data_IF_387552952336
#
_entry.id   IF_387552952336
#
_cell.length_a   1.000
_cell.length_b   1.000
_cell.length_c   1.000
_cell.angle_alpha   90.00
_cell.angle_beta   90.00
_cell.angle_gamma   90.00
#
_symmetry.space_group_name_H-M   'P 1'
#
loop_
_entity.id
_entity.type
_entity.pdbx_description
1 polymer ?
#
# COMPACT_ATOMS: atom_id res chain seq x y z
N UNK A 1 -2.24 4.33 36.83
CA UNK A 1 -1.58 3.69 35.25
C UNK A 1 -2.96 2.77 35.22
N UNK A 2 -3.17 2.48 34.34
CA UNK A 2 -4.24 1.75 33.72
C UNK A 2 -3.38 0.04 33.68
N UNK A 3 -4.13 -0.56 34.52
CA UNK A 3 -3.70 -2.10 34.27
C UNK A 3 -3.44 -2.68 32.80
N UNK A 4 -2.47 -3.64 32.33
CA UNK A 4 -2.15 -4.32 31.18
C UNK A 4 -3.04 -5.13 31.32
N UNK A 5 -4.04 -5.67 30.43
CA UNK A 5 -4.95 -6.34 30.29
C UNK A 5 -4.36 -7.50 29.32
N UNK A 6 -4.19 -8.77 29.77
CA UNK A 6 -3.78 -9.73 29.60
C UNK A 6 -5.00 -10.65 28.19
N UNK A 7 -5.89 -10.47 27.95
CA UNK A 7 -6.52 -11.01 27.13
C UNK A 7 -7.05 -10.43 25.57
N UNK A 8 -7.52 -10.64 24.83
CA UNK A 8 -7.86 -9.88 23.45
C UNK A 8 -8.94 -10.97 22.66
N UNK A 9 -10.35 -10.65 22.08
CA UNK A 9 -10.63 -11.09 20.95
C UNK A 9 -9.45 -11.55 20.00
N UNK A 10 -9.26 -10.46 19.23
CA UNK A 10 -8.33 -10.01 18.12
C UNK A 10 -7.13 -9.52 18.91
N UNK A 11 -5.78 -9.62 18.53
CA UNK A 11 -4.60 -9.28 18.59
C UNK A 11 -4.49 -9.16 17.37
N UNK A 12 -3.64 -7.99 16.90
CA UNK A 12 -3.60 -7.22 15.88
C UNK A 12 -1.90 -6.74 15.48
N UNK A 13 -1.08 -7.01 15.37
CA UNK A 13 -0.12 -7.11 14.88
C UNK A 13 0.95 -5.85 13.76
N UNK A 14 0.61 -4.67 14.23
CA UNK A 14 1.04 -3.48 12.97
C UNK A 14 0.50 -2.45 13.54
N UNK A 15 0.37 -1.48 13.53
CA UNK A 15 -0.39 -0.36 13.77
C UNK A 15 -0.27 0.87 12.52
N UNK A 16 -0.02 0.15 11.26
CA UNK A 16 -0.37 1.18 10.09
C UNK A 16 -1.76 1.08 9.48
N UNK A 17 -1.46 1.80 8.47
CA UNK A 17 -2.97 1.69 7.90
C UNK A 17 -3.60 0.51 7.46
N UNK A 18 -3.27 -0.73 7.66
CA UNK A 18 -3.54 -2.37 7.58
C UNK A 18 -4.19 -2.77 8.96
N UNK A 19 -3.06 -2.29 9.71
CA UNK A 19 -3.86 -2.81 10.84
C UNK A 19 -4.91 -1.91 11.39
N UNK A 20 -5.17 -0.52 11.49
CA UNK A 20 -5.85 0.83 12.33
C UNK A 20 -7.40 0.23 10.96
N UNK A 21 -7.24 0.22 9.94
CA UNK A 21 -8.26 -0.48 9.33
C UNK A 21 -9.44 -1.87 9.15
N UNK A 22 -8.09 -2.86 9.81
CA UNK A 22 -8.74 -3.69 10.20
C UNK A 22 -9.11 -4.42 11.63
N UNK A 23 -9.11 -3.54 12.90
CA UNK A 23 -9.08 -3.12 13.70
C UNK A 23 -10.71 -2.21 13.65
N UNK A 24 -10.68 -1.23 13.25
CA UNK A 24 -11.99 -0.67 13.06
C UNK A 24 -13.13 -1.43 12.62
N UNK A 25 -12.90 -2.02 10.87
CA UNK A 25 -13.83 -3.52 10.65
C UNK A 25 -14.39 -4.08 11.83
N UNK A 26 -13.28 -4.73 12.39
CA UNK A 26 -13.44 -5.71 13.44
C UNK A 26 -14.62 -4.99 14.77
N UNK A 27 -13.92 -4.06 15.10
CA UNK A 27 -14.77 -3.19 16.22
C UNK A 27 -16.21 -2.82 15.69
N UNK A 28 -16.22 -2.22 14.46
CA UNK A 28 -17.45 -1.85 13.86
C UNK A 28 -18.54 -2.94 13.70
N UNK A 29 -18.04 -4.15 13.51
CA UNK A 29 -19.03 -5.49 13.41
C UNK A 29 -19.08 -6.12 14.85
N UNK A 30 -18.93 -5.62 15.68
CA UNK A 30 -19.19 -6.26 17.36
C UNK A 30 -17.90 -6.40 17.90
N UNK A 31 -16.85 -6.91 17.55
CA UNK A 31 -15.56 -7.43 17.91
C UNK A 31 -15.52 -6.18 19.81
N UNK A 32 -15.79 -7.01 20.74
CA UNK A 32 -15.55 -5.68 21.97
C UNK A 32 -14.20 -5.80 22.21
N UNK A 33 -13.17 -6.67 21.95
CA UNK A 33 -12.31 -6.60 22.88
C UNK A 33 -11.01 -7.28 21.77
N UNK A 34 -10.45 -5.89 20.91
CA UNK A 34 -9.61 -5.56 20.04
C UNK A 34 -7.99 -4.98 20.21
N UNK A 35 -7.69 -5.63 20.42
CA UNK A 35 -6.12 -4.44 20.82
C UNK A 35 -5.06 -4.31 19.26
N UNK A 36 -4.66 -3.29 19.29
CA UNK A 36 -3.70 -3.28 18.04
C UNK A 36 -1.98 -3.27 18.79
N UNK A 37 -1.30 -3.81 18.53
CA UNK A 37 0.09 -3.71 19.05
C UNK A 37 1.12 -3.09 17.88
N UNK A 38 1.80 -2.39 18.04
CA UNK A 38 2.67 -1.06 17.20
C UNK A 38 4.27 -1.10 17.97
N UNK A 39 4.78 -1.29 17.62
CA UNK A 39 6.06 -1.47 18.32
C UNK A 39 6.62 -0.13 18.48
N UNK A 40 6.48 0.77 17.72
CA UNK A 40 6.61 2.23 17.53
C UNK A 40 5.68 3.38 17.95
N UNK A 41 5.58 4.48 16.78
CA UNK A 41 4.24 5.02 17.22
C UNK A 41 3.07 4.70 15.69
N UNK A 42 1.90 4.67 15.67
CA UNK A 42 1.13 4.47 14.50
C UNK A 42 1.48 5.23 13.71
N UNK A 43 0.88 4.25 12.48
CA UNK A 43 1.93 4.77 10.81
C UNK A 43 2.54 5.61 10.53
N UNK A 44 3.94 5.73 11.40
CA UNK A 44 5.11 6.03 11.34
C UNK A 44 6.48 5.27 10.13
N UNK A 45 5.87 4.27 10.08
CA UNK A 45 6.21 3.22 8.73
C UNK A 45 6.04 3.36 7.51
N UNK A 46 5.84 2.61 6.68
CA UNK A 46 5.82 2.54 4.89
C UNK A 46 5.00 3.32 4.98
N UNK A 47 3.20 3.44 6.63
CA UNK A 47 1.91 3.92 6.01
C UNK A 47 2.74 5.96 5.72
N UNK A 48 2.89 6.49 6.60
CA UNK A 48 3.91 7.55 7.00
C UNK A 48 4.95 7.90 5.93
N UNK A 49 5.43 6.79 5.58
CA UNK A 49 6.51 7.46 4.38
C UNK A 49 5.87 7.50 2.74
N UNK A 50 4.47 6.89 3.02
CA UNK A 50 4.07 6.71 1.39
C UNK A 50 3.55 8.21 1.03
N UNK A 51 3.69 8.21 -0.71
CA UNK A 51 3.59 9.15 -1.63
C UNK A 51 1.76 9.17 -1.52
N UNK A 52 1.05 8.30 -1.05
CA UNK A 52 -0.33 8.41 -0.76
C UNK A 52 -1.06 8.24 -2.23
N UNK A 53 -0.81 7.55 -3.18
CA UNK A 53 -1.05 7.78 -4.44
C UNK A 53 -1.79 6.15 -4.15
N UNK A 54 -3.41 6.66 -4.71
CA UNK A 54 -4.60 5.42 -5.16
C UNK A 54 -5.05 5.06 -6.85
N UNK A 55 -4.90 4.16 -7.20
CA UNK A 55 -5.61 4.05 -8.51
C UNK A 55 -6.18 2.79 -8.75
N UNK A 56 -7.05 2.42 -9.71
CA UNK A 56 -7.67 1.45 -9.88
C UNK A 56 -7.00 0.26 -11.80
N UNK A 57 -6.09 1.38 -11.83
CA UNK A 57 -5.40 0.61 -12.97
C UNK A 57 -4.49 -0.23 -12.26
N UNK A 58 -4.89 -1.56 -12.78
CA UNK A 58 -4.29 -2.80 -12.16
C UNK A 58 -4.36 -3.69 -13.39
N UNK A 59 -3.71 -4.81 -13.51
CA UNK A 59 -3.36 -5.79 -14.50
C UNK A 59 -4.71 -7.58 -14.02
N UNK A 60 -4.25 -7.23 -12.72
CA UNK A 60 -5.05 -8.40 -12.27
C UNK A 60 -7.13 -7.79 -11.61
N UNK A 61 -8.02 -8.82 -12.34
CA UNK A 61 -8.94 -7.96 -11.45
C UNK A 61 -9.69 -8.14 -10.20
N UNK A 62 -8.81 -9.11 -9.62
CA UNK A 62 -8.69 -9.32 -8.11
C UNK A 62 -8.24 -8.28 -7.10
N UNK A 63 -7.19 -6.95 -7.76
CA UNK A 63 -6.53 -6.06 -7.40
C UNK A 63 -7.95 -4.78 -7.43
N UNK A 64 -8.07 -4.70 -8.70
CA UNK A 64 -8.53 -4.11 -9.03
C UNK A 64 -10.11 -3.93 -8.33
N UNK A 65 -11.04 -4.97 -7.85
CA UNK A 65 -12.00 -4.70 -6.97
C UNK A 65 -11.56 -4.06 -5.65
N UNK A 66 -10.12 -5.16 -5.06
CA UNK A 66 -9.54 -4.23 -3.61
C UNK A 66 -9.58 -2.85 -4.01
N UNK A 67 -9.07 -1.75 -4.99
CA UNK A 67 -8.92 -1.01 -5.25
C UNK A 67 -10.45 -0.24 -5.21
N UNK A 68 -11.46 -0.05 -6.23
CA UNK A 68 -12.29 0.13 -5.94
C UNK A 68 -13.06 0.42 -4.84
N UNK A 69 -13.33 -1.31 -3.67
CA UNK A 69 -13.64 -0.77 -2.55
C UNK A 69 -12.90 0.20 -1.53
N UNK A 70 -12.12 0.30 -2.15
CA UNK A 70 -10.95 1.14 -1.26
C UNK A 70 -11.37 2.61 -1.25
N UNK A 71 -11.51 2.76 -2.54
CA UNK A 71 -11.15 4.00 -3.10
C UNK A 71 -12.81 4.97 -2.86
N UNK A 72 -13.78 4.08 -2.91
CA UNK A 72 -15.41 4.11 -2.71
C UNK A 72 -15.00 4.56 -1.26
N UNK A 73 -14.47 4.08 -0.03
CA UNK A 73 -14.26 4.49 1.37
C UNK A 73 -13.33 5.87 1.31
N UNK A 74 -12.25 6.23 0.80
CA UNK A 74 -11.80 6.95 0.76
C UNK A 74 -12.35 8.72 0.24
N UNK A 75 -13.39 8.03 -1.10
CA UNK A 75 -14.13 9.26 -1.51
C UNK A 75 -15.00 9.78 -0.29
N UNK A 76 -15.22 9.06 0.60
CA UNK A 76 -16.60 9.16 1.61
C UNK A 76 -15.83 9.51 2.82
N UNK A 77 -14.65 9.48 3.35
CA UNK A 77 -14.06 9.20 3.95
C UNK A 77 -13.86 10.47 5.19
N UNK A 78 -14.28 11.56 5.07
CA UNK A 78 -14.58 12.83 6.06
C UNK A 78 -15.35 12.73 6.28
N UNK A 79 -16.72 12.18 5.37
CA UNK A 79 -18.40 12.14 5.79
C UNK A 79 -18.54 10.57 6.66
N UNK A 80 -17.64 9.38 6.64
CA UNK A 80 -17.72 8.33 7.44
C UNK A 80 -16.66 8.48 8.42
N UNK A 81 -15.40 8.77 8.61
CA UNK A 81 -14.72 9.33 9.79
C UNK A 81 -14.60 10.12 10.42
N UNK A 82 -14.92 11.72 9.65
CA UNK A 82 -14.69 13.07 10.34
C UNK A 82 -13.51 13.36 10.54
N UNK A 83 -12.72 13.25 9.30
CA UNK A 83 -11.15 13.26 8.87
C UNK A 83 -11.08 13.97 7.44
N UNK A 84 -10.42 15.15 6.97
CA UNK A 84 -9.74 15.40 6.01
C UNK A 84 -8.75 14.41 5.68
N UNK A 85 -8.77 13.65 4.61
CA UNK A 85 -6.99 12.87 4.23
C UNK A 85 -6.34 13.56 2.95
N UNK A 86 -7.21 14.88 2.75
CA UNK A 86 -6.72 15.23 1.49
C UNK A 86 -7.01 14.46 0.45
N UNK A 87 -8.33 13.71 0.05
CA UNK A 87 -8.20 13.36 -1.02
C UNK A 87 -8.54 14.33 -2.45
N UNK A 88 -7.89 13.45 -3.16
CA UNK A 88 -8.08 14.35 -5.13
C UNK A 88 -7.37 13.35 -5.86
N UNK A 89 -8.84 13.24 -6.72
CA UNK A 89 -8.88 12.59 -7.62
C UNK A 89 -8.17 13.59 -8.83
N UNK A 90 -6.13 13.52 -8.82
CA UNK A 90 -5.88 14.01 -10.47
C UNK A 90 -5.62 13.61 -11.26
N UNK A 91 -5.94 12.19 -11.12
CA UNK A 91 -6.03 11.02 -12.30
C UNK A 91 -4.25 10.39 -12.23
N UNK A 92 -3.96 9.21 -12.67
CA UNK A 92 -2.76 8.59 -13.15
C UNK A 92 -2.29 8.35 -14.79
N UNK A 93 -1.56 8.71 -15.11
CA UNK A 93 -0.75 8.36 -16.45
C UNK A 93 0.03 7.33 -16.38
N UNK A 94 0.34 6.43 -17.26
CA UNK A 94 1.41 5.57 -17.54
C UNK A 94 1.87 5.56 -18.48
N UNK A 95 2.98 5.56 -18.66
CA UNK A 95 3.78 5.93 -19.83
C UNK A 95 4.79 4.86 -20.42
N UNK A 96 4.75 4.50 -21.69
CA UNK A 96 5.76 3.79 -22.18
C UNK A 96 6.47 4.07 -23.43
N UNK A 97 7.54 3.38 -23.38
CA UNK A 97 8.26 3.39 -25.23
C UNK A 97 8.51 2.58 -26.01
N UNK A 98 7.76 0.79 -24.76
CA UNK A 98 8.35 -0.59 -25.31
C UNK A 98 7.11 -0.78 -26.19
N UNK A 99 7.37 -1.50 -27.05
CA UNK A 99 6.10 -1.89 -27.83
C UNK A 99 5.27 -3.37 -26.88
N UNK A 100 6.47 -3.85 -26.37
CA UNK A 100 5.80 -4.85 -25.73
C UNK A 100 5.03 -4.66 -24.39
N UNK A 101 5.36 -3.59 -23.60
CA UNK A 101 4.40 -2.92 -22.51
C UNK A 101 3.41 -2.12 -23.14
N UNK A 102 2.96 -1.79 -24.47
CA UNK A 102 2.43 -0.69 -24.92
C UNK A 102 1.04 -1.96 -25.24
N UNK A 103 1.61 -3.17 -25.82
CA UNK A 103 0.50 -4.76 -25.90
C UNK A 103 0.15 -4.58 -24.59
N UNK A 104 0.73 -4.93 -23.15
CA UNK A 104 0.40 -5.24 -22.12
C UNK A 104 -0.48 -4.04 -21.55
N UNK A 105 -0.54 -2.57 -22.01
CA UNK A 105 -1.48 -1.92 -21.60
C UNK A 105 -2.69 -1.85 -22.06
N UNK A 106 -2.71 -1.94 -23.28
CA UNK A 106 -3.61 -2.03 -24.48
C UNK A 106 -4.85 -3.50 -23.78
N UNK A 107 -4.50 -4.34 -23.38
CA UNK A 107 -4.79 -5.75 -22.85
C UNK A 107 -4.99 -5.25 -21.53
N UNK A 108 -4.79 -4.66 -20.69
CA UNK A 108 -5.03 -4.64 -19.12
C UNK A 108 -6.39 -3.62 -19.31
N UNK A 109 -6.64 -2.88 -20.15
CA UNK A 109 -7.30 -1.59 -20.50
C UNK A 109 -8.38 -2.41 -21.05
N UNK A 110 -8.48 -3.34 -21.50
CA UNK A 110 -9.63 -4.26 -22.03
C UNK A 110 -10.11 -4.80 -20.37
N UNK A 111 -9.19 -5.39 -19.54
CA UNK A 111 -9.70 -5.85 -17.90
C UNK A 111 -10.05 -5.08 -17.74
N UNK A 112 -9.34 -3.63 -17.02
CA UNK A 112 -9.85 -2.33 -16.24
C UNK A 112 -11.50 -2.46 -17.15
N UNK A 113 -12.04 -2.17 -18.03
CA UNK A 113 -12.87 -1.61 -18.97
C UNK A 113 -14.21 -2.29 -18.65
N UNK A 114 -13.56 -3.75 -18.87
CA UNK A 114 -14.70 -4.86 -18.05
C UNK A 114 -15.50 -4.83 -16.58
N UNK A 115 -14.20 -4.87 -15.84
CA UNK A 115 -14.48 -4.13 -14.42
C UNK A 115 -15.12 -2.52 -13.74
N UNK A 116 -15.56 -1.76 -15.10
CA UNK A 116 -16.03 -0.68 -15.16
C UNK A 116 -15.44 0.78 -14.77
N UNK A 117 -13.61 0.12 -14.95
CA UNK A 117 -12.68 1.21 -14.44
C UNK A 117 -12.39 2.40 -15.53
N UNK A 118 -13.24 3.19 -15.50
CA UNK A 118 -12.48 4.27 -16.28
C UNK A 118 -11.12 4.84 -16.72
N UNK A 119 -10.55 4.21 -18.36
CA UNK A 119 -9.46 4.30 -18.87
C UNK A 119 -9.81 4.73 -19.95
N UNK A 120 -8.79 5.96 -20.44
CA UNK A 120 -8.43 6.37 -21.44
C UNK A 120 -6.91 5.82 -21.85
N UNK A 121 -6.93 5.48 -23.15
CA UNK A 121 -5.81 5.13 -24.16
C UNK A 121 -5.59 6.32 -24.73
N UNK A 122 -3.94 6.93 -25.01
CA UNK A 122 -3.84 8.25 -25.66
C UNK A 122 -2.50 7.79 -26.06
N UNK A 123 -2.89 8.51 -27.69
CA UNK A 123 -1.32 8.54 -28.44
C UNK A 123 -0.04 9.92 -27.67
N UNK A 124 0.88 9.35 -28.21
CA UNK A 124 1.57 10.55 -28.18
C UNK A 124 1.68 12.28 -28.22
N UNK A 125 0.55 12.35 -29.07
CA UNK A 125 0.08 14.13 -29.45
C UNK A 125 -1.71 13.88 -28.56
N UNK A 126 -1.77 13.34 -27.83
CA UNK A 126 -2.89 13.64 -27.40
C UNK A 126 -1.90 14.01 -25.95
N UNK A 127 -1.34 12.88 -25.57
CA UNK A 127 -0.71 13.02 -24.12
C UNK A 127 0.24 14.91 -24.08
N UNK A 128 0.60 15.05 -25.38
CA UNK A 128 1.72 16.76 -25.06
C UNK A 128 0.58 17.40 -25.29
N UNK A 129 -0.59 17.43 -25.90
CA UNK A 129 -1.85 18.25 -25.76
C UNK A 129 -2.10 18.51 -24.54
N UNK A 130 -2.72 17.77 -23.76
CA UNK A 130 -3.10 17.30 -22.70
C UNK A 130 -2.28 18.12 -21.49
N UNK A 131 -0.76 17.38 -21.42
CA UNK A 131 0.40 17.75 -20.47
C UNK A 131 1.43 18.58 -21.29
N UNK A 132 1.62 19.22 -22.17
CA UNK A 132 2.60 20.19 -22.42
C UNK A 132 4.09 19.98 -21.76
N UNK A 133 3.78 19.66 -20.82
CA UNK A 133 5.43 19.62 -20.06
C UNK A 133 6.13 18.28 -20.19
N UNK A 134 5.31 17.20 -20.43
CA UNK A 134 5.85 15.98 -20.97
C UNK A 134 6.85 15.49 -21.93
N UNK A 135 7.83 15.69 -22.13
CA UNK A 135 8.38 14.98 -23.75
C UNK A 135 7.44 13.46 -23.89
N UNK A 136 7.32 13.60 -24.93
CA UNK A 136 6.55 12.48 -25.56
C UNK A 136 7.37 11.70 -26.85
N UNK A 137 8.63 12.15 -27.18
CA UNK A 137 8.99 12.27 -28.51
C UNK A 137 9.31 10.46 -28.70
N UNK A 138 9.74 10.10 -27.53
CA UNK A 138 10.03 8.84 -27.16
C UNK A 138 9.12 7.40 -26.87
N UNK A 139 7.45 7.94 -26.93
CA UNK A 139 6.55 7.05 -26.37
C UNK A 139 6.05 6.24 -27.48
N UNK A 140 5.38 5.32 -27.05
CA UNK A 140 4.24 4.32 -27.84
C UNK A 140 3.17 5.14 -27.57
N UNK A 141 3.13 5.43 -26.43
CA UNK A 141 1.37 6.12 -25.98
C UNK A 141 1.69 5.99 -24.17
N UNK A 142 0.23 5.87 -23.73
CA UNK A 142 0.01 5.55 -22.24
C UNK A 142 -1.35 5.64 -21.99
N UNK A 143 -1.65 5.46 -20.96
CA UNK A 143 -2.98 5.29 -20.04
C UNK A 143 -3.43 6.26 -19.18
N UNK A 144 -4.67 6.55 -19.25
CA UNK A 144 -4.87 7.30 -18.10
C UNK A 144 -6.57 7.04 -17.16
N UNK A 145 -6.22 6.66 -16.00
CA UNK A 145 -7.30 6.84 -15.02
C UNK A 145 -7.54 8.06 -14.32
N UNK A 146 -8.77 8.77 -14.96
CA UNK A 146 -9.42 10.20 -14.33
C UNK A 146 -9.63 9.92 -12.60
N UNK A 147 -10.07 8.32 -12.37
CA UNK A 147 -10.63 8.41 -10.78
C UNK A 147 -9.70 7.87 -9.65
N UNK A 148 -8.51 7.90 -10.47
CA UNK A 148 -7.44 7.58 -9.90
C UNK A 148 -6.46 9.15 -8.88
N UNK A 149 -5.67 9.01 -8.28
CA UNK A 149 -5.35 10.15 -7.31
C UNK A 149 -4.69 10.08 -6.33
N UNK A 150 -4.02 10.68 -5.52
CA UNK A 150 -3.60 10.92 -4.11
C UNK A 150 -4.74 11.36 -2.77
N UNK A 151 -4.27 10.97 -1.32
CA UNK A 151 -4.50 11.01 -0.41
C UNK A 151 -3.61 11.52 0.67
N UNK A 152 -3.65 11.74 1.81
CA UNK A 152 -2.44 11.68 2.91
C UNK A 152 -2.83 10.10 3.76
N UNK A 153 -1.97 9.48 3.28
CA UNK A 153 -1.88 8.28 4.49
C UNK A 153 -1.49 7.71 5.56
N UNK A 154 -0.97 9.00 6.13
CA UNK A 154 -1.11 9.39 7.86
C UNK A 154 -2.42 9.81 8.17
N UNK A 155 -3.37 10.77 7.79
CA UNK A 155 -4.09 11.43 8.23
C UNK A 155 -5.40 10.05 7.49
N UNK A 156 -5.15 9.39 6.72
CA UNK A 156 -5.95 8.24 6.94
C UNK A 156 -6.05 6.85 7.78
N UNK A 157 -4.67 6.90 7.64
CA UNK A 157 -4.51 5.76 8.96
C UNK A 157 -5.11 6.39 10.66
N UNK A 158 -5.01 8.08 10.95
CA UNK A 158 -5.29 8.15 12.45
C UNK A 158 -6.41 8.33 12.04
N UNK A 159 -7.53 8.54 10.91
CA UNK A 159 -8.80 8.77 10.81
C UNK A 159 -9.58 7.17 11.35
N UNK A 160 -9.55 6.13 10.64
CA UNK A 160 -9.10 5.06 11.05
C UNK A 160 -8.83 4.51 12.36
N UNK A 161 -7.66 4.69 13.12
CA UNK A 161 -7.11 4.67 14.51
C UNK A 161 -8.18 5.46 15.70
N UNK A 162 -8.88 6.52 15.24
CA UNK A 162 -9.67 7.57 16.07
C UNK A 162 -11.32 6.85 16.30
N UNK A 163 -11.70 6.79 14.93
CA UNK A 163 -12.82 5.50 14.97
C UNK A 163 -12.21 4.39 15.49
N UNK A 164 -11.59 4.11 15.65
CA UNK A 164 -11.53 2.53 16.41
C UNK A 164 -11.80 2.64 17.81
N UNK A 165 -10.38 3.57 17.89
CA UNK A 165 -10.41 3.75 19.86
C UNK A 165 -11.75 4.42 20.25
N UNK A 166 -12.75 5.29 19.55
CA UNK A 166 -14.76 5.85 19.69
C UNK A 166 -15.57 4.09 19.93
N UNK A 167 -14.94 3.23 19.05
CA UNK A 167 -15.50 1.92 19.17
C UNK A 167 -15.02 0.96 20.36
N UNK A 168 -14.01 1.19 21.14
CA UNK A 168 -13.64 0.70 21.89
C UNK A 168 -12.12 -0.21 21.70
N UNK A 169 -11.56 0.31 20.87
CA UNK A 169 -10.37 -0.89 20.33
C UNK A 169 -9.00 0.03 21.20
N UNK A 170 -8.24 -1.26 21.82
CA UNK A 170 -7.34 -0.53 22.51
C UNK A 170 -5.92 -0.13 21.44
N UNK A 171 -5.58 0.45 21.50
CA UNK A 171 -3.94 0.83 21.19
C UNK A 171 -3.02 1.22 21.25
N UNK A 172 -2.29 -0.04 21.65
CA UNK A 172 -0.82 -0.09 22.33
C UNK A 172 0.75 0.25 21.68
N UNK A 173 0.57 1.13 21.43
CA UNK A 173 2.04 1.59 21.00
C UNK A 173 3.17 1.41 21.76
N UNK A 174 4.51 1.61 21.18
CA UNK A 174 5.68 1.37 21.99
C UNK A 174 5.34 -0.03 23.05
N UNK A 175 4.98 -0.92 22.12
CA UNK A 175 4.54 -2.67 22.55
C UNK A 175 5.08 -3.24 20.88
N UNK A 176 6.00 -4.09 21.14
CA UNK A 176 6.87 -4.45 20.30
C UNK A 176 6.41 -5.97 20.55
N UNK A 177 5.75 -6.76 19.67
CA UNK A 177 5.26 -8.23 19.60
C UNK A 177 6.55 -8.90 19.45
N UNK A 178 6.95 -9.90 20.43
CA UNK A 178 8.45 -11.19 20.37
C UNK A 178 8.27 -12.34 20.12
N UNK A 179 7.13 -12.61 20.00
CA UNK A 179 6.64 -14.10 20.02
C UNK A 179 5.04 -14.43 19.55
N UNK A 180 4.63 -15.15 18.91
CA UNK A 180 3.35 -15.91 18.79
C UNK A 180 3.30 -16.98 19.39
N UNK A 181 2.53 -17.42 20.21
CA UNK A 181 2.15 -18.55 21.07
C UNK A 181 1.76 -19.38 20.25
N UNK A 182 1.46 -20.46 19.97
CA UNK A 182 0.45 -21.71 19.00
C UNK A 182 0.97 -23.04 19.94
N UNK A 183 -0.21 -23.51 19.91
CA UNK A 183 -0.71 -24.94 20.74
C UNK A 183 -1.20 -26.32 19.66
N UNK A 184 -0.58 -27.11 19.23
CA UNK A 184 -2.03 -28.07 18.23
C UNK A 184 -2.34 -27.00 16.79
N UNK A 185 -1.35 -26.55 16.50
CA UNK A 185 -1.68 -25.53 15.40
C UNK A 185 -2.70 -24.80 15.60
N UNK A 186 -3.08 -24.00 16.40
CA UNK A 186 -4.14 -22.89 16.91
C UNK A 186 -3.11 -21.69 17.49
N UNK A 187 -3.78 -20.77 17.19
CA UNK A 187 -2.71 -19.62 18.07
C UNK A 187 -3.34 -19.44 19.43
N UNK A 188 -2.59 -18.96 20.17
CA UNK A 188 -3.04 -18.89 21.22
C UNK A 188 -3.10 -17.34 21.91
N UNK A 189 -2.53 -16.74 21.47
CA UNK A 189 -2.15 -15.40 21.40
C UNK A 189 -0.33 -15.13 21.74
N UNK A 190 -0.07 -13.54 21.69
CA UNK A 190 1.15 -13.23 21.69
C UNK A 190 2.15 -12.49 22.94
N UNK A 191 3.46 -13.00 22.66
CA UNK A 191 4.54 -12.20 23.78
C UNK A 191 4.37 -10.84 23.47
N UNK A 192 4.57 -9.88 24.23
CA UNK A 192 5.42 -8.71 24.21
C UNK A 192 6.21 -8.46 25.44
N UNK A 193 6.89 -7.28 25.66
CA UNK A 193 7.61 -7.02 26.35
C UNK A 193 6.95 -6.50 27.84
N UNK A 194 5.91 -6.20 27.69
CA UNK A 194 4.70 -6.04 28.60
C UNK A 194 4.07 -6.75 29.02
N UNK A 195 4.21 -8.17 28.90
CA UNK A 195 4.01 -9.35 29.17
C UNK A 195 2.97 -10.28 28.00
N UNK A 196 2.32 -11.34 28.02
CA UNK A 196 1.51 -12.14 27.35
C UNK A 196 0.31 -11.57 27.01
N UNK A 197 -0.40 -11.78 25.67
CA UNK A 197 -2.01 -10.83 25.56
C UNK A 197 -2.58 -12.40 24.70
N UNK A 198 -3.29 -13.45 25.32
CA UNK A 198 -4.38 -14.41 24.97
C UNK A 198 -5.26 -13.99 23.86
N UNK A 199 -5.29 -14.34 22.81
CA UNK A 199 -6.51 -13.96 21.82
C UNK A 199 -6.12 -15.15 20.94
N UNK A 200 -7.17 -15.74 20.80
CA UNK A 200 -7.92 -16.67 19.56
C UNK A 200 -7.34 -16.45 18.32
N UNK A 201 -7.88 -15.39 17.92
CA UNK A 201 -7.36 -14.87 16.59
C UNK A 201 -5.80 -13.76 16.62
N UNK A 202 -5.17 -13.55 15.85
CA UNK A 202 -3.67 -12.95 15.56
C UNK A 202 -3.55 -12.70 14.50
N UNK A 203 -3.52 -11.09 14.11
CA UNK A 203 -3.45 -11.01 12.71
C UNK A 203 -1.78 -10.14 12.68
N UNK A 204 -0.83 -10.72 11.35
CA UNK A 204 -0.03 -10.11 11.33
C UNK A 204 -0.04 -9.01 9.81
N UNK A 205 -0.14 -7.97 10.19
CA UNK A 205 -0.10 -6.77 8.95
C UNK A 205 1.36 -5.70 9.30
N UNK A 206 2.09 -6.34 10.00
CA UNK A 206 3.31 -5.67 10.37
C UNK A 206 3.98 -5.05 8.97
N UNK A 207 3.63 -5.10 7.75
CA UNK A 207 4.04 -4.02 6.83
C UNK A 207 5.22 -5.12 6.53
N UNK A 208 6.45 -3.99 6.94
CA UNK A 208 7.74 -4.83 6.03
C UNK A 208 8.66 -5.98 7.18
N UNK A 209 8.25 -5.75 8.46
CA UNK A 209 8.54 -6.55 9.50
C UNK A 209 7.45 -8.14 9.64
N UNK A 210 6.99 -8.18 8.22
CA UNK A 210 5.69 -9.49 8.27
C UNK A 210 6.13 -10.46 8.29
N UNK A 211 7.37 -10.59 7.42
CA UNK A 211 8.04 -11.79 7.32
C UNK A 211 8.84 -12.35 8.78
N UNK A 212 9.24 -11.21 9.54
CA UNK A 212 9.88 -11.85 10.85
C UNK A 212 9.09 -12.22 11.87
N UNK A 213 7.77 -11.13 12.15
CA UNK A 213 6.35 -11.89 12.74
C UNK A 213 6.03 -13.20 12.39
N UNK A 214 5.94 -13.47 11.05
CA UNK A 214 5.55 -14.82 10.42
C UNK A 214 6.52 -16.17 10.95
N UNK A 215 7.65 -15.80 11.35
CA UNK A 215 8.40 -16.40 11.58
C UNK A 215 8.60 -16.83 12.81
N UNK A 216 7.94 -15.78 14.50
CA UNK A 216 7.64 -16.42 15.13
C UNK A 216 6.25 -17.31 15.36
N UNK A 217 5.86 -17.84 14.40
CA UNK A 217 4.21 -18.74 14.19
C UNK A 217 5.15 -20.04 13.40
N UNK A 218 6.18 -19.91 13.16
CA UNK A 218 7.03 -21.03 12.63
C UNK A 218 6.34 -20.97 10.84
N UNK A 219 6.27 -19.98 10.61
CA UNK A 219 6.22 -19.83 8.89
C UNK A 219 7.17 -18.98 8.18
N UNK A 220 7.72 -19.42 7.41
CA UNK A 220 8.59 -18.58 6.10
C UNK A 220 8.01 -18.29 5.09
N UNK A 221 7.84 -16.99 5.35
CA UNK A 221 6.86 -16.47 4.21
C UNK A 221 7.48 -15.75 3.09
N UNK A 222 7.82 -15.56 2.08
CA UNK A 222 8.23 -15.21 0.79
C UNK A 222 8.15 -13.48 0.38
N UNK A 223 8.32 -13.01 1.59
CA UNK A 223 8.20 -11.33 1.76
C UNK A 223 9.59 -10.87 2.17
N UNK A 224 9.48 -10.07 1.81
CA UNK A 224 11.45 -9.25 1.67
C UNK A 224 11.04 -7.46 1.66
N UNK A 225 11.60 -6.86 2.38
CA UNK A 225 11.52 -5.30 2.62
C UNK A 225 12.65 -4.93 1.58
N UNK A 226 12.00 -3.86 0.70
CA UNK A 226 13.06 -3.14 0.16
C UNK A 226 12.77 -1.52 0.18
N UNK A 227 13.98 -1.03 -0.10
CA UNK A 227 13.79 0.74 0.22
C UNK A 227 13.71 1.18 -1.10
N UNK A 228 12.47 2.30 -1.22
CA UNK A 228 12.34 3.21 -1.93
C UNK A 228 12.81 4.49 -1.53
N UNK A 229 12.82 5.41 -2.60
CA UNK A 229 13.44 6.55 -2.29
C UNK A 229 12.91 7.87 -2.65
N UNK A 230 12.23 8.57 -2.07
CA UNK A 230 11.67 9.33 -2.24
C UNK A 230 12.08 11.15 -2.13
N UNK A 231 11.95 11.91 -3.41
CA UNK A 231 12.52 13.08 -3.46
C UNK A 231 11.47 14.45 -3.42
N UNK A 232 11.39 15.07 -2.56
CA UNK A 232 10.51 16.49 -2.94
C UNK A 232 10.87 18.09 -3.34
N UNK A 233 10.80 18.50 -4.12
CA UNK A 233 11.29 19.88 -4.07
C UNK A 233 10.97 20.82 -3.56
N UNK A 234 11.64 21.82 -4.08
CA UNK A 234 10.60 22.77 -2.97
C UNK A 234 9.93 24.08 -3.66
N UNK A 235 8.55 24.74 -3.37
CA UNK A 235 7.82 25.14 -4.41
C UNK A 235 8.49 25.72 -5.96
N UNK A 236 7.24 25.50 -6.42
CA UNK A 236 7.37 24.60 -8.29
C UNK A 236 6.13 25.20 -8.82
N UNK A 237 6.06 26.36 -9.90
CA UNK A 237 4.93 27.11 -10.23
C UNK A 237 4.95 26.73 -11.87
N UNK A 238 5.73 25.70 -12.31
CA UNK A 238 6.19 25.86 -13.78
C UNK A 238 5.33 25.11 -14.63
N UNK A 239 5.41 23.94 -13.75
CA UNK A 239 4.05 23.10 -14.37
C UNK A 239 2.70 23.79 -13.48
N UNK A 240 1.63 23.36 -14.32
CA UNK A 240 0.28 23.91 -14.12
C UNK A 240 -0.60 22.78 -13.27
N UNK A 241 -1.35 23.20 -12.56
CA UNK A 241 -1.98 22.21 -11.15
C UNK A 241 -3.50 22.18 -11.74
N UNK A 242 -3.63 20.61 -11.22
CA UNK A 242 -3.41 19.94 -10.80
C UNK A 242 -2.28 19.19 -11.75
N UNK A 243 -1.09 18.54 -10.70
CA UNK A 243 -0.38 17.19 -11.71
C UNK A 243 -0.64 16.76 -11.16
N UNK A 244 -0.97 15.28 -12.16
CA UNK A 244 -1.56 14.00 -11.95
C UNK A 244 -0.41 13.35 -11.64
N UNK A 245 -0.33 11.81 -11.33
CA UNK A 245 0.58 11.08 -10.97
C UNK A 245 1.28 10.57 -12.11
N UNK A 246 1.94 10.91 -12.82
CA UNK A 246 2.60 10.31 -14.04
C UNK A 246 3.95 9.07 -13.61
N UNK A 247 3.40 8.49 -14.55
CA UNK A 247 4.59 7.54 -14.11
C UNK A 247 5.40 6.41 -15.64
N UNK A 248 6.59 6.85 -15.98
CA UNK A 248 7.03 6.12 -16.60
C UNK A 248 7.44 4.76 -16.58
N UNK A 249 6.60 3.48 -16.73
CA UNK A 249 6.94 2.41 -16.43
C UNK A 249 7.83 1.46 -16.40
N UNK A 250 8.18 2.15 -17.61
CA UNK A 250 9.69 1.56 -18.33
C UNK A 250 10.92 1.63 -17.38
N UNK A 251 10.93 2.41 -16.66
CA UNK A 251 12.02 3.03 -15.64
C UNK A 251 11.66 3.09 -14.52
N UNK A 252 10.68 3.10 -14.28
CA UNK A 252 9.45 2.55 -12.65
C UNK A 252 9.49 4.16 -11.90
N UNK A 253 10.06 5.16 -13.08
CA UNK A 253 10.01 6.94 -12.52
C UNK A 253 8.82 7.28 -11.98
N UNK A 254 8.63 7.65 -11.21
CA UNK A 254 7.34 8.98 -11.05
C UNK A 254 7.06 10.01 -10.71
N UNK A 255 6.22 10.81 -11.13
CA UNK A 255 6.20 12.17 -9.87
C UNK A 255 5.02 12.96 -9.48
N UNK A 256 4.18 13.51 -8.94
CA UNK A 256 2.77 13.81 -8.92
C UNK A 256 3.41 15.43 -7.95
N UNK A 257 2.13 16.29 -8.43
CA UNK A 257 1.67 17.40 -7.31
C UNK A 257 2.18 16.97 -6.00
N UNK A 258 2.91 17.78 -5.30
CA UNK A 258 3.10 17.72 -3.79
C UNK A 258 3.66 19.39 -3.06
N UNK A 259 2.19 19.76 -3.08
CA UNK A 259 1.98 21.45 -2.58
C UNK A 259 3.19 21.80 -1.40
N UNK A 260 3.85 22.85 -1.35
CA UNK A 260 3.72 23.61 -2.78
C UNK A 260 4.85 23.47 -3.96
N UNK A 261 5.54 21.88 -4.09
CA UNK A 261 6.43 21.31 -5.12
C UNK A 261 5.67 20.08 -5.97
N UNK A 262 6.67 19.27 -6.03
CA UNK A 262 6.00 17.87 -6.81
C UNK A 262 7.52 16.73 -5.99
N UNK A 263 6.74 15.73 -5.63
CA UNK A 263 7.58 14.65 -5.37
C UNK A 263 7.32 13.68 -6.70
N UNK A 264 8.65 13.18 -6.37
CA UNK A 264 9.22 12.32 -7.24
C UNK A 264 10.22 11.36 -6.49
N UNK A 265 10.56 10.00 -7.20
CA UNK A 265 10.58 8.29 -6.74
C UNK A 265 11.18 7.80 -8.32
N UNK A 266 11.72 6.81 -7.64
CA UNK A 266 11.99 5.26 -8.65
C UNK A 266 12.28 4.42 -8.33
N UNK A 267 11.65 2.89 -8.87
CA UNK A 267 12.75 1.81 -7.93
C UNK A 267 13.76 1.72 -8.79
N UNK A 268 15.11 0.92 -8.04
CA UNK A 268 16.48 0.49 -8.21
C UNK A 268 15.95 -0.84 -8.21
N UNK A 269 16.58 -1.69 -9.53
CA UNK A 269 16.02 -2.73 -9.53
C UNK A 269 17.41 -4.03 -8.63
N UNK A 270 18.43 -3.11 -8.12
CA UNK A 270 19.75 -3.66 -7.55
C UNK A 270 19.60 -2.90 -6.49
N UNK A 271 18.38 -2.40 -5.73
CA UNK A 271 18.01 -2.25 -4.52
C UNK A 271 18.45 -3.54 -3.36
N UNK A 272 19.26 -3.58 -2.14
CA UNK A 272 19.71 -5.16 -1.69
C UNK A 272 18.04 -4.99 -0.69
N UNK A 273 17.48 -6.41 -0.49
CA UNK A 273 16.69 -6.17 0.65
C UNK A 273 16.98 -5.90 1.98
N UNK A 274 16.45 -5.33 2.80
CA UNK A 274 17.25 -4.34 3.79
C UNK A 274 16.17 -3.53 4.74
N UNK A 275 16.41 -3.24 6.19
CA UNK A 275 15.69 -2.20 6.67
C UNK A 275 15.97 -0.46 6.85
N UNK A 276 17.45 -0.27 5.68
CA UNK A 276 17.80 1.01 5.12
C UNK A 276 16.78 1.90 4.58
N UNK A 277 16.37 3.04 5.52
CA UNK A 277 15.96 4.25 5.19
C UNK A 277 16.47 5.58 4.87
N UNK A 278 18.07 5.20 4.34
CA UNK A 278 18.54 7.02 3.92
C UNK A 278 18.35 6.59 2.25
N UNK A 279 18.98 8.45 2.04
CA UNK A 279 18.85 8.39 1.07
C UNK A 279 20.34 8.34 -0.13
N UNK A 280 20.40 7.98 -0.58
CA UNK A 280 22.04 7.41 -1.62
C UNK A 280 21.66 9.22 -2.68
N UNK A 281 22.77 10.02 -2.89
CA UNK A 281 22.85 10.93 -3.56
C UNK A 281 23.29 10.59 -5.00
N UNK A 282 23.53 9.45 -5.54
CA UNK A 282 23.49 8.53 -7.09
C UNK A 282 22.38 8.22 -7.04
N UNK A 283 21.79 8.08 -6.48
CA UNK A 283 20.16 7.71 -6.85
C UNK A 283 19.49 8.76 -7.41
N UNK A 284 19.45 10.16 -6.12
CA UNK A 284 18.76 10.88 -6.51
C UNK A 284 19.59 11.21 -7.84
N UNK A 285 20.76 11.54 -8.39
CA UNK A 285 20.97 12.07 -9.78
C UNK A 285 20.57 11.30 -10.63
N UNK A 286 19.96 9.86 -10.85
CA UNK A 286 19.76 9.15 -11.26
C UNK A 286 17.83 9.68 -11.80
N UNK A 287 17.37 9.25 -10.16
CA UNK A 287 16.11 10.70 -10.20
C UNK A 287 15.79 11.56 -10.98
N UNK A 288 16.75 12.10 -10.97
CA UNK A 288 16.88 13.80 -11.75
C UNK A 288 17.28 13.67 -12.95
N UNK A 289 17.82 12.92 -13.85
CA UNK A 289 18.03 12.41 -14.95
C UNK A 289 16.73 12.07 -15.46
N UNK A 290 16.01 10.94 -14.77
CA UNK A 290 14.94 10.24 -15.19
C UNK A 290 13.23 11.80 -15.57
N UNK A 291 13.56 12.45 -13.93
CA UNK A 291 12.46 13.83 -13.84
C UNK A 291 13.34 14.53 -15.33
N UNK A 292 14.25 14.95 -15.65
CA UNK A 292 14.17 15.93 -16.70
C UNK A 292 14.25 15.31 -18.14
N UNK A 293 14.31 14.14 -18.51
CA UNK A 293 13.58 13.17 -19.15
C UNK A 293 12.36 13.22 -20.05
N UNK A 294 11.64 12.50 -18.93
CA UNK A 294 10.47 12.96 -18.90
C UNK A 294 9.32 14.35 -19.01
N UNK A 295 9.65 15.10 -18.26
CA UNK A 295 9.78 16.46 -17.74
C UNK A 295 10.50 17.43 -17.71
N UNK A 296 10.82 18.06 -19.59
CA UNK A 296 12.35 18.58 -19.04
C UNK A 296 12.48 19.82 -18.41
N UNK A 297 10.96 20.48 -18.34
CA UNK A 297 11.18 21.70 -17.50
C UNK A 297 11.24 21.79 -15.79
N UNK A 298 11.50 20.36 -15.50
CA UNK A 298 11.61 19.85 -13.85
C UNK A 298 13.23 20.18 -13.85
N UNK A 299 14.23 20.58 -14.77
CA UNK A 299 15.25 20.70 -14.84
C UNK A 299 15.63 22.01 -14.06
N UNK A 300 14.53 23.03 -13.82
CA UNK A 300 14.75 24.51 -13.05
C UNK A 300 13.98 24.03 -11.20
N UNK A 301 13.57 22.62 -11.15
CA UNK A 301 13.10 22.26 -9.80
C UNK A 301 14.39 21.99 -8.78
N UNK A 302 14.60 22.52 -7.84
CA UNK A 302 15.46 22.60 -6.91
C UNK A 302 14.93 21.61 -5.62
N UNK A 303 15.62 20.43 -5.25
CA UNK A 303 15.02 19.53 -4.74
C UNK A 303 15.54 20.16 -3.38
N UNK A 304 14.69 19.95 -2.35
CA UNK A 304 14.23 20.18 -0.27
C UNK A 304 15.02 19.15 0.33
N UNK A 305 13.99 17.93 -0.39
CA UNK A 305 14.51 16.95 1.04
C UNK A 305 14.03 15.77 0.28
N UNK A 306 14.97 14.85 0.43
CA UNK A 306 14.31 13.41 0.22
C UNK A 306 14.17 12.38 1.43
N UNK A 307 13.35 11.42 1.40
CA UNK A 307 13.57 10.01 2.61
C UNK A 307 13.71 9.16 1.75
N UNK A 308 13.87 7.87 2.84
CA UNK A 308 13.17 6.39 1.92
C UNK A 308 12.43 5.83 3.11
N UNK A 309 11.47 5.01 2.22
CA UNK A 309 10.39 4.25 2.92
C UNK A 309 10.15 2.51 2.54
N UNK A 310 9.85 1.81 3.07
CA UNK A 310 9.65 0.54 2.67
C UNK A 310 8.68 -0.43 1.87
N UNK A 311 9.10 -0.91 0.76
CA UNK A 311 8.62 -1.66 -0.12
C UNK A 311 8.05 -3.11 0.71
N UNK A 312 6.75 -4.15 0.93
CA UNK A 312 6.98 -5.82 1.38
C UNK A 312 6.96 -5.86 0.31
N UNK A 313 7.74 -6.97 -0.50
CA UNK A 313 7.65 -7.22 -1.93
C UNK A 313 7.60 -8.54 -1.73
N UNK A 314 6.37 -9.34 -2.45
CA UNK A 314 6.57 -10.79 -2.81
C UNK A 314 6.81 -11.27 -4.54
N UNK A 315 7.10 -12.38 -4.23
CA UNK A 315 8.23 -12.75 -5.65
C UNK A 315 6.58 -12.43 -6.66
N UNK A 316 5.24 -12.20 -6.59
CA UNK A 316 4.79 -11.89 -8.05
C UNK A 316 3.60 -10.62 -7.64
N UNK A 317 4.57 -9.73 -6.59
CA UNK A 317 3.89 -8.18 -6.65
C UNK A 317 2.45 -8.42 -5.83
N UNK A 318 2.02 -9.16 -5.87
CA UNK A 318 0.28 -9.90 -5.34
C UNK A 318 0.51 -9.96 -3.81
N UNK A 319 -0.22 -9.25 -2.50
CA UNK A 319 -0.36 -9.11 -1.52
C UNK A 319 -0.55 -10.59 -1.02
N UNK A 320 -0.43 -11.40 0.43
CA UNK A 320 -0.34 -12.54 0.84
C UNK A 320 -1.65 -11.95 1.94
N UNK A 321 -3.24 -12.49 2.23
CA UNK A 321 -4.19 -12.13 2.50
C UNK A 321 -5.45 -13.27 2.92
N UNK A 322 -4.86 -13.69 4.35
CA UNK A 322 -5.99 -15.01 4.42
C UNK A 322 -5.70 -15.60 5.63
N UNK A 323 -6.22 -16.43 6.31
CA UNK A 323 -6.01 -17.21 7.37
C UNK A 323 -4.49 -18.35 7.26
N UNK A 324 -3.63 -18.16 7.81
CA UNK A 324 -2.50 -18.96 7.16
C UNK A 324 -2.76 -20.65 7.59
N UNK A 325 -2.10 -21.14 6.30
CA UNK A 325 -2.63 -22.65 6.63
C UNK A 325 -1.97 -23.71 7.31
N UNK A 326 -2.93 -24.28 7.81
CA UNK A 326 -1.93 -25.19 9.28
C UNK A 326 -2.16 -24.09 10.67
N UNK A 327 -2.48 -23.33 10.49
CA UNK A 327 -2.62 -22.69 12.15
C UNK A 327 -3.79 -21.63 12.10
N UNK A 328 -4.43 -22.13 12.54
CA UNK A 328 -5.95 -22.02 12.93
C UNK A 328 -5.86 -20.73 13.89
N UNK A 329 -7.08 -19.52 13.64
CA UNK A 329 -6.52 -18.27 14.10
C UNK A 329 -5.47 -17.37 13.84
N UNK A 330 -4.77 -17.76 12.84
CA UNK A 330 -3.42 -16.86 12.82
C UNK A 330 -3.98 -16.45 11.19
N UNK A 331 -3.54 -14.89 11.00
CA UNK A 331 -4.50 -14.40 9.68
C UNK A 331 -3.03 -13.51 9.56
N UNK A 332 -3.02 -13.09 8.25
CA UNK A 332 -2.26 -11.98 7.52
C UNK A 332 -2.76 -11.14 6.41
N UNK A 333 -2.26 -9.72 6.10
CA UNK A 333 -2.19 -9.24 5.10
C UNK A 333 -0.66 -8.32 5.23
N UNK A 334 0.18 -8.78 4.37
CA UNK A 334 1.53 -8.53 4.10
C UNK A 334 1.83 -8.50 2.73
N UNK A 335 3.00 -8.05 2.51
CA UNK A 335 3.78 -7.99 0.85
C UNK A 335 2.51 -7.23 0.02
N UNK A 336 2.62 -6.07 0.03
CA UNK A 336 1.57 -5.23 -0.75
C UNK A 336 2.81 -4.52 -1.53
N UNK A 337 3.76 -5.31 -1.59
CA UNK A 337 4.69 -4.82 -3.53
C UNK A 337 4.37 -2.95 -3.37
N UNK A 338 3.99 -1.63 -2.67
CA UNK A 338 3.90 -0.55 -2.94
C UNK A 338 2.58 0.19 -2.64
N UNK A 339 1.46 -1.28 -2.99
CA UNK A 339 -0.27 -1.03 -2.66
C UNK A 339 -0.97 -1.05 -1.61
N UNK A 340 -0.12 -1.01 -0.51
CA UNK A 340 -0.76 -1.25 0.96
C UNK A 340 -1.83 0.05 0.95
N UNK A 341 -1.57 1.88 0.82
CA UNK A 341 -2.66 2.37 1.54
C UNK A 341 -3.66 2.01 0.50
N UNK A 342 -3.57 1.84 -1.03
CA UNK A 342 -4.97 2.01 -1.51
C UNK A 342 -5.41 0.98 -1.56
N UNK A 343 -5.41 -0.01 -1.28
CA UNK A 343 -6.07 -1.15 -0.94
C UNK A 343 -6.90 -1.54 0.62
N UNK A 344 -6.25 -0.38 1.91
CA UNK A 344 -6.26 -0.90 3.21
C UNK A 344 -7.31 -0.91 3.91
N UNK A 345 -8.39 -0.11 3.13
CA UNK A 345 -10.27 0.08 3.33
C UNK A 345 -10.90 -1.48 3.01
N UNK A 346 -10.46 -2.15 2.04
CA UNK A 346 -11.09 -3.24 1.92
C UNK A 346 -10.33 -4.38 2.47
N UNK A 347 -9.37 -4.73 2.80
CA UNK A 347 -8.48 -5.71 3.28
C UNK A 347 -8.78 -5.91 5.03
N UNK A 348 -9.07 -4.34 5.70
CA UNK A 348 -9.65 -4.04 6.66
C UNK A 348 -10.99 -4.91 6.85
N UNK A 349 -11.76 -4.60 5.66
CA UNK A 349 -13.14 -4.95 5.71
C UNK A 349 -13.12 -6.86 5.71
N UNK A 350 -12.14 -7.18 4.51
CA UNK A 350 -11.90 -8.78 4.22
C UNK A 350 -11.56 -9.46 5.56
N UNK A 351 -10.41 -9.12 6.26
CA UNK A 351 -10.27 -9.61 7.60
C UNK A 351 -11.22 -9.93 8.64
N UNK A 352 -11.91 -8.69 8.58
CA UNK A 352 -13.18 -9.07 9.56
C UNK A 352 -14.09 -9.92 9.10
N UNK A 353 -14.16 -10.36 7.91
CA UNK A 353 -15.17 -10.98 7.39
C UNK A 353 -14.79 -12.85 7.66
N UNK A 354 -13.27 -12.72 7.38
CA UNK A 354 -13.02 -14.03 7.38
C UNK A 354 -12.80 -14.60 9.03
N UNK A 355 -12.20 -13.53 9.78
CA UNK A 355 -12.61 -13.47 11.47
C UNK A 355 -14.12 -13.63 12.18
N UNK A 356 -14.84 -13.35 11.48
CA UNK A 356 -16.25 -13.37 12.53
C UNK A 356 -17.03 -14.33 11.58
N UNK A 357 -16.74 -14.39 9.88
CA UNK A 357 -17.83 -15.21 9.36
C UNK A 357 -16.82 -16.55 8.54
N UNK A 358 -16.06 -16.30 8.75
CA UNK A 358 -15.04 -17.49 8.25
C UNK A 358 -15.36 -17.26 6.84
N UNK A 359 -15.47 -16.69 5.80
CA UNK A 359 -15.23 -16.61 4.55
C UNK A 359 -15.48 -14.92 3.79
N UNK A 360 -15.37 -14.82 2.22
CA UNK A 360 -15.53 -13.33 2.46
C UNK A 360 -15.68 -13.56 0.95
N UNK A 361 -16.88 -12.55 0.25
CA UNK A 361 -17.22 -12.23 -1.18
C UNK A 361 -16.21 -11.69 -2.01
N UNK A 362 -15.09 -11.23 -1.70
CA UNK A 362 -13.45 -10.79 -2.43
C UNK A 362 -12.74 -12.33 -2.84
N UNK A 363 -12.69 -12.41 -4.27
CA UNK A 363 -11.55 -13.47 -4.45
C UNK A 363 -10.28 -13.14 -4.04
N UNK A 364 -9.85 -14.35 -2.86
CA UNK A 364 -8.60 -14.78 -2.44
C UNK A 364 -7.72 -15.38 -3.27
N UNK A 365 -8.38 -15.99 -4.10
CA UNK A 365 -7.14 -17.25 -4.43
C UNK A 365 -5.75 -16.43 -5.21
N UNK A 366 -5.84 -15.58 -5.79
CA UNK A 366 -4.39 -14.90 -6.07
C UNK A 366 -3.53 -14.15 -4.78
N UNK A 367 -3.99 -14.44 -3.21
CA UNK A 367 -3.84 -13.69 -2.30
C UNK A 367 -3.41 -14.54 -1.60
N UNK A 368 -3.98 -16.35 -1.83
CA UNK A 368 -3.37 -17.34 -0.54
C UNK A 368 -2.12 -17.25 -0.70
N UNK A 369 -2.05 -17.87 0.89
CA UNK A 369 -0.43 -18.52 1.14
C UNK A 369 -0.31 -19.12 0.49
N UNK A 370 -0.58 -20.38 -0.29
CA UNK A 370 -0.12 -21.73 -0.81
C UNK A 370 0.03 -21.49 -2.25
N UNK A 371 0.00 -19.95 -2.73
CA UNK A 371 -0.03 -20.10 -4.33
C UNK A 371 1.76 -20.31 -4.73
N UNK A 372 2.41 -19.66 -3.54
CA UNK A 372 4.15 -20.36 -4.13
C UNK A 372 4.51 -21.72 -3.81
N UNK A 373 3.52 -22.38 -3.45
CA UNK A 373 4.02 -23.96 -3.53
C UNK A 373 3.51 -24.53 -5.01
N UNK A 374 2.65 -24.12 -5.39
CA UNK A 374 1.23 -24.27 -6.23
C UNK A 374 1.94 -24.04 -7.93
N UNK A 375 3.01 -23.15 -7.88
CA UNK A 375 3.66 -22.55 -8.85
C UNK A 375 2.69 -21.52 -9.16
N UNK A 376 1.27 -21.23 -9.18
CA UNK A 376 0.86 -20.54 -9.68
C UNK A 376 0.66 -18.32 -9.86
N UNK A 377 1.30 -18.79 -10.82
CA UNK A 377 2.09 -17.03 -10.66
C UNK A 377 1.47 -16.54 -12.23
N UNK A 378 0.56 -15.56 -11.67
CA UNK A 378 -0.32 -14.77 -12.36
C UNK A 378 0.02 -13.47 -11.25
N UNK A 379 1.47 -12.60 -11.52
CA UNK A 379 1.67 -11.60 -11.42
C UNK A 379 1.41 -10.41 -11.14
N UNK A 380 0.94 -9.39 -10.63
CA UNK A 380 0.74 -7.63 -11.15
C UNK A 380 2.01 -6.92 -11.89
N UNK A 381 1.77 -7.08 -12.98
CA UNK A 381 2.52 -5.96 -13.61
C UNK A 381 2.71 -4.39 -13.48
N UNK A 382 1.98 -3.62 -13.14
CA UNK A 382 1.45 -2.34 -12.83
C UNK A 382 2.14 -2.18 -11.84
N UNK A 383 3.75 -2.68 -10.93
CA UNK A 383 4.46 -2.20 -9.89
C UNK A 383 5.15 -1.07 -10.46
N UNK A 384 5.67 -0.48 -9.46
CA UNK A 384 6.47 0.91 -9.71
C UNK A 384 7.40 1.07 -8.57
#
# INVERSE_FOLDING_TARGET
MKSWKKTAEVAIIGGGIMGVSAAYYLAKRGVSDVVVLEKDLLAQASTGLSVGGFRQQFSNPANIRLSQESVRVYERFEEEFGADIEFRQVGYIFLTQKEETWNDFLSDVETQRKHNVPVEVLSPEELKKRWPYLNVDDLKGGTFGPKDGCADPYLAAMGFANSARKLGVRIEEQTKVTGISIEGGRVQGVETAKGPISAPAVVNVAGPWGGEVARMAGLDLPVKPYRRQVFVTKSFDAIPKPIPMVIDQDVTFYFCGYEPGIIMGMSDPNEPSSFNLNTDRDFLEKVVEAAVRRAPILKKARILRGWGGLYTITPDDNPIIGEATGFKGLFAAIGFSGHGFQQAPAVGLILSQLILDGHTDFNLKPFSYDRFEKKEKEGEKRVV
#
